data_IF_001839276413
#
_entry.id   IF_001839276413
#
_cell.length_a   1.000
_cell.length_b   1.000
_cell.length_c   1.000
_cell.angle_alpha   90.00
_cell.angle_beta   90.00
_cell.angle_gamma   90.00
#
_symmetry.space_group_name_H-M   'P 1'
#
loop_
_entity.id
_entity.type
_entity.pdbx_description
1 polymer ?
#
# COMPACT_ATOMS: atom_id res chain seq x y z
N UNK A 1 5.31 8.39 35.25
CA UNK A 1 6.11 7.61 34.18
C UNK A 1 5.16 7.07 32.89
N UNK A 2 4.66 8.35 32.40
CA UNK A 2 3.21 8.00 31.47
C UNK A 2 4.36 8.63 30.16
N UNK A 3 3.68 6.81 28.99
CA UNK A 3 4.23 7.25 27.58
C UNK A 3 3.47 7.92 27.25
N UNK A 4 3.40 9.17 26.89
CA UNK A 4 2.43 9.51 25.60
C UNK A 4 2.27 8.41 24.58
N UNK A 5 1.23 8.35 24.23
CA UNK A 5 1.34 6.99 22.93
C UNK A 5 1.38 8.41 21.68
N UNK A 6 2.98 8.13 21.27
CA UNK A 6 3.22 9.33 20.25
C UNK A 6 2.74 9.22 18.97
N UNK A 7 2.21 9.85 18.23
CA UNK A 7 1.78 10.31 16.88
C UNK A 7 1.99 8.60 15.77
N UNK A 8 1.21 7.93 15.33
CA UNK A 8 1.37 6.52 14.53
C UNK A 8 2.87 7.11 13.42
N UNK A 9 3.44 6.19 14.05
CA UNK A 9 4.92 6.39 12.53
C UNK A 9 4.94 6.47 11.41
N UNK A 10 3.38 5.93 10.79
CA UNK A 10 3.29 6.15 9.39
C UNK A 10 2.93 7.71 9.03
N UNK A 11 3.17 8.49 8.52
CA UNK A 11 2.96 9.41 7.57
C UNK A 11 2.33 9.37 6.25
N UNK A 12 1.15 9.79 6.05
CA UNK A 12 0.48 9.64 4.38
C UNK A 12 0.72 10.75 3.60
N UNK A 13 1.03 11.03 2.35
CA UNK A 13 0.62 12.10 1.80
C UNK A 13 -0.70 11.87 0.82
N UNK A 14 -2.06 12.66 0.86
CA UNK A 14 -3.10 12.26 0.52
C UNK A 14 -2.94 13.03 -0.42
N UNK A 15 -3.03 12.20 -2.03
CA UNK A 15 -3.38 13.12 -3.73
C UNK A 15 -5.13 12.89 -2.88
N UNK A 16 -5.57 13.92 -2.89
CA UNK A 16 -7.05 14.34 -3.08
C UNK A 16 -7.95 13.58 -4.43
N UNK A 17 -8.92 14.04 -4.77
CA UNK A 17 -9.85 13.91 -5.81
C UNK A 17 -8.75 13.86 -7.32
N UNK A 18 -8.57 12.90 -7.99
CA UNK A 18 -7.68 12.78 -9.11
C UNK A 18 -7.87 13.86 -10.40
N UNK A 19 -7.88 14.60 -9.97
CA UNK A 19 -7.18 16.33 -10.89
C UNK A 19 -6.52 17.10 -10.18
N UNK A 20 -5.90 16.98 -8.67
CA UNK A 20 -4.96 17.73 -8.04
C UNK A 20 -3.97 17.35 -7.98
N UNK A 21 -2.75 18.20 -8.29
CA UNK A 21 -1.79 17.92 -8.61
C UNK A 21 -1.06 17.19 -7.87
N UNK A 22 -1.22 16.43 -6.76
CA UNK A 22 -0.80 15.82 -6.26
C UNK A 22 -0.84 14.43 -6.58
N UNK A 23 -1.86 13.89 -6.48
CA UNK A 23 -2.69 13.10 -7.48
C UNK A 23 -1.70 12.48 -8.94
N UNK A 24 -1.92 13.40 -9.32
CA UNK A 24 -1.01 13.85 -10.81
C UNK A 24 0.53 13.27 -10.85
N UNK A 25 1.05 14.13 -9.63
CA UNK A 25 2.62 13.44 -9.41
C UNK A 25 2.87 12.23 -8.94
N UNK A 26 2.02 11.41 -8.22
CA UNK A 26 1.80 9.94 -7.48
C UNK A 26 1.82 9.35 -8.98
N UNK A 27 0.51 9.68 -10.08
CA UNK A 27 0.46 8.66 -10.92
C UNK A 27 1.16 8.77 -11.67
N UNK A 28 2.33 9.72 -11.75
CA UNK A 28 3.30 9.79 -13.06
C UNK A 28 4.47 8.73 -12.19
N UNK A 29 4.48 8.98 -11.03
CA UNK A 29 5.65 7.99 -10.34
C UNK A 29 5.23 6.18 -9.96
N UNK A 30 4.22 5.74 -10.78
CA UNK A 30 4.01 4.65 -11.10
C UNK A 30 4.61 3.72 -12.13
N UNK A 31 4.98 2.80 -11.63
CA UNK A 31 5.78 1.57 -12.85
C UNK A 31 4.71 0.75 -13.68
N UNK A 32 4.97 0.93 -15.19
CA UNK A 32 4.38 0.57 -15.93
C UNK A 32 3.45 -0.51 -15.11
N UNK A 33 3.72 -1.72 -14.76
CA UNK A 33 2.98 -2.75 -14.24
C UNK A 33 1.53 -2.84 -13.62
N UNK A 34 1.81 -1.46 -12.82
CA UNK A 34 0.88 -0.40 -11.72
C UNK A 34 0.48 0.89 -12.74
N UNK A 35 0.11 0.81 -13.91
CA UNK A 35 -0.68 2.62 -14.51
C UNK A 35 -2.19 1.86 -14.39
N UNK A 36 -2.64 0.77 -14.24
CA UNK A 36 -4.08 0.85 -14.06
C UNK A 36 -4.74 1.58 -12.45
N UNK A 37 -3.68 1.95 -12.00
CA UNK A 37 -3.67 2.79 -10.71
C UNK A 37 -4.11 4.45 -10.77
N UNK A 38 -3.70 4.49 -12.18
CA UNK A 38 -3.79 5.89 -12.39
C UNK A 38 -5.56 6.17 -12.52
N UNK A 39 -6.15 5.59 -12.77
CA UNK A 39 -7.88 5.64 -12.74
C UNK A 39 -8.90 5.66 -11.19
N UNK A 40 -7.79 5.31 -10.36
CA UNK A 40 -7.76 5.18 -8.97
C UNK A 40 -8.93 6.72 -8.90
N UNK A 41 -9.69 6.59 -8.03
CA UNK A 41 -10.39 8.04 -7.10
C UNK A 41 -9.33 8.84 -6.17
N UNK A 42 -8.57 7.98 -5.65
CA UNK A 42 -7.64 8.55 -4.58
C UNK A 42 -5.89 7.75 -5.08
N UNK A 43 -4.47 8.23 -4.68
CA UNK A 43 -3.70 7.66 -4.48
C UNK A 43 -3.02 8.02 -3.18
N UNK A 44 -2.45 7.49 -2.28
CA UNK A 44 -1.91 7.76 -1.25
C UNK A 44 -0.27 7.43 -1.05
N UNK A 45 0.48 8.09 -0.60
CA UNK A 45 1.42 7.39 -0.68
C UNK A 45 1.99 6.73 1.17
N UNK A 46 2.09 5.84 1.16
CA UNK A 46 2.43 5.49 2.78
C UNK A 46 4.02 5.54 2.81
N UNK A 47 4.70 6.22 3.95
CA UNK A 47 6.22 6.67 4.53
C UNK A 47 6.00 5.97 5.60
N UNK A 48 7.44 5.67 5.94
CA UNK A 48 7.05 4.84 7.43
C UNK A 48 8.61 6.02 8.06
N UNK A 49 8.19 6.65 9.25
CA UNK A 49 9.34 7.11 9.88
C UNK A 49 10.78 6.08 10.95
N UNK A 50 11.58 5.70 10.06
CA UNK A 50 12.75 4.40 10.37
C UNK A 50 12.80 4.76 12.07
N UNK A 51 12.94 5.78 12.72
CA UNK A 51 13.34 6.53 13.88
C UNK A 51 14.96 6.24 14.00
N UNK A 52 15.44 6.03 15.14
CA UNK A 52 16.98 6.65 15.75
C UNK A 52 17.96 5.08 15.17
N UNK A 53 16.96 3.87 14.78
CA UNK A 53 17.65 2.56 14.70
C UNK A 53 17.69 1.19 14.09
N UNK A 54 18.02 0.30 14.19
CA UNK A 54 17.62 -0.67 12.63
C UNK A 54 15.95 -1.25 13.50
N UNK A 55 16.00 -1.20 14.87
CA UNK A 55 15.05 -2.19 15.30
C UNK A 55 13.63 -1.11 15.10
N UNK A 56 13.70 0.22 15.56
CA UNK A 56 12.59 0.99 15.31
C UNK A 56 12.34 1.42 13.49
N UNK A 57 13.31 1.28 12.49
CA UNK A 57 13.24 1.23 11.36
C UNK A 57 12.22 -0.16 11.06
N UNK A 58 12.49 -1.68 12.02
CA UNK A 58 11.58 -2.68 11.46
C UNK A 58 10.47 -2.33 12.04
N UNK A 59 10.18 -2.10 13.12
CA UNK A 59 8.78 -1.89 13.64
C UNK A 59 7.89 -0.71 13.15
N UNK A 60 8.24 0.18 12.43
CA UNK A 60 7.59 1.07 12.03
C UNK A 60 7.19 0.63 10.42
N UNK A 61 7.56 -0.30 9.83
CA UNK A 61 7.55 -1.16 8.67
C UNK A 61 6.40 -1.99 9.25
N UNK A 62 6.79 -2.73 9.89
CA UNK A 62 5.39 -3.79 10.26
C UNK A 62 4.33 -2.70 10.96
N UNK A 63 4.33 -1.46 11.31
CA UNK A 63 2.87 -0.66 11.78
C UNK A 63 2.12 0.12 10.80
N UNK A 64 3.29 0.21 9.39
CA UNK A 64 2.94 0.77 8.16
C UNK A 64 1.84 -0.61 7.54
N UNK A 65 2.33 -1.34 7.60
CA UNK A 65 1.73 -2.81 7.06
C UNK A 65 0.34 -2.97 7.58
N UNK A 66 0.76 -2.50 8.91
CA UNK A 66 -0.83 -3.30 9.64
C UNK A 66 -1.73 -1.78 9.53
N UNK A 67 -1.35 -0.65 9.68
CA UNK A 67 -2.22 0.90 8.93
C UNK A 67 -2.48 0.48 7.67
N UNK A 68 -1.90 -0.24 6.85
CA UNK A 68 -2.34 -0.13 5.28
C UNK A 68 -3.68 -1.29 5.49
N UNK A 69 -3.12 -2.36 6.38
CA UNK A 69 -4.27 -3.41 6.23
C UNK A 69 -6.01 -3.20 7.15
N UNK A 70 -5.48 -1.82 7.75
CA UNK A 70 -6.82 -1.13 8.48
C UNK A 70 -7.14 -0.19 7.46
N UNK A 71 -6.85 0.33 6.71
CA UNK A 71 -7.14 1.39 5.72
C UNK A 71 -7.97 0.40 4.87
N UNK A 72 -7.85 -0.97 3.76
CA UNK A 72 -8.08 -2.06 2.96
C UNK A 72 -9.35 -2.60 4.03
N UNK A 73 -9.48 -2.62 4.98
CA UNK A 73 -10.57 -3.41 5.66
C UNK A 73 -11.54 -1.97 6.05
N UNK A 74 -11.55 -0.76 6.44
CA UNK A 74 -11.94 -0.03 6.48
C UNK A 74 -13.10 0.52 4.85
N UNK A 75 -11.79 0.67 3.91
CA UNK A 75 -12.61 1.06 2.37
C UNK A 75 -13.46 -0.20 2.17
N UNK A 76 -12.78 -1.49 2.33
CA UNK A 76 -13.67 -2.04 1.72
C UNK A 76 -15.23 -2.43 2.15
N UNK A 77 -14.86 -2.35 3.88
CA UNK A 77 -16.80 -1.92 4.46
C UNK A 77 -17.39 -0.99 3.90
N UNK A 78 -16.82 0.08 3.54
CA UNK A 78 -17.43 1.44 2.15
C UNK A 78 -17.47 1.06 1.39
N UNK A 79 -17.60 -0.51 0.27
CA UNK A 79 -17.78 -0.57 -0.73
C UNK A 79 -16.79 -0.02 -2.17
N UNK A 80 -15.32 0.43 -1.04
CA UNK A 80 -14.35 0.48 -2.21
C UNK A 80 -13.51 -0.45 -2.22
N UNK A 81 -12.70 0.11 -3.06
CA UNK A 81 -11.46 -1.06 -3.88
C UNK A 81 -10.42 -0.40 -3.45
N UNK A 82 -9.10 -1.90 -2.83
CA UNK A 82 -7.90 -1.04 -2.72
C UNK A 82 -7.09 -1.83 -3.17
N UNK A 83 -5.88 -0.90 -3.30
CA UNK A 83 -4.82 -2.01 -3.89
C UNK A 83 -3.58 -1.30 -3.57
N UNK A 84 -2.48 -1.88 -2.63
CA UNK A 84 -1.55 -1.49 -2.23
C UNK A 84 -0.24 -1.91 -3.12
N UNK A 85 0.27 -1.17 -3.49
CA UNK A 85 1.83 -1.54 -4.57
C UNK A 85 2.94 -0.56 -3.89
N UNK A 86 3.76 -1.67 -3.91
CA UNK A 86 5.46 -1.26 -3.84
C UNK A 86 6.29 -1.19 -4.92
N UNK A 87 5.43 -0.99 -5.97
CA UNK A 87 6.05 -1.17 -7.39
C UNK A 87 6.30 0.67 -8.11
N UNK A 88 6.90 1.41 -7.10
CA UNK A 88 6.96 2.91 -7.62
C UNK A 88 8.52 3.33 -7.24
N UNK A 89 8.41 4.78 -8.20
CA UNK A 89 9.33 5.38 -7.87
C UNK A 89 10.34 5.80 -6.87
N UNK A 90 10.59 5.41 -5.92
CA UNK A 90 11.00 6.26 -4.72
C UNK A 90 11.61 7.40 -4.69
N UNK A 91 13.09 7.33 -5.33
CA UNK A 91 13.62 8.04 -5.12
C UNK A 91 13.09 9.66 -5.98
N UNK A 92 12.07 9.40 -7.07
CA UNK A 92 11.04 10.43 -7.60
C UNK A 92 9.71 10.99 -6.60
N UNK A 93 9.49 9.87 -5.73
CA UNK A 93 8.44 10.19 -4.89
C UNK A 93 9.44 11.40 -4.17
N UNK A 94 10.75 10.87 -3.10
CA UNK A 94 11.28 11.38 -2.29
C UNK A 94 11.60 13.12 -2.80
N UNK A 95 11.74 13.23 -3.85
CA UNK A 95 12.26 14.40 -4.41
C UNK A 95 11.20 15.15 -4.88
N UNK A 96 10.31 14.84 -5.06
CA UNK A 96 8.59 15.43 -6.02
C UNK A 96 7.84 15.72 -4.41
N UNK A 97 8.39 15.16 -3.29
CA UNK A 97 7.77 15.42 -1.92
C UNK A 97 8.58 16.09 -0.85
N UNK A 98 9.36 16.04 -0.72
CA UNK A 98 10.61 16.74 -0.04
C UNK A 98 10.61 15.64 1.17
N UNK A 99 10.65 14.26 1.04
CA UNK A 99 10.38 13.60 1.99
C UNK A 99 12.12 13.27 2.78
N UNK A 100 12.16 13.65 4.17
CA UNK A 100 13.07 13.57 4.64
C UNK A 100 14.33 12.43 4.76
N UNK A 101 15.72 12.72 5.11
CA UNK A 101 16.36 11.29 5.48
C UNK A 101 15.57 10.92 6.93
N UNK A 102 16.02 9.68 6.68
CA UNK A 102 15.19 8.75 7.95
C UNK A 102 13.15 8.67 7.44
N UNK A 103 13.36 9.38 6.76
CA UNK A 103 11.38 8.55 6.40
C UNK A 103 11.71 7.85 5.10
N UNK A 104 10.96 6.22 5.28
CA UNK A 104 10.93 5.73 3.86
C UNK A 104 9.63 5.42 3.44
N UNK A 105 9.66 5.82 1.59
CA UNK A 105 8.37 5.39 0.96
C UNK A 105 8.25 3.75 1.06
N UNK A 106 6.80 3.39 1.50
CA UNK A 106 7.22 2.24 1.36
C UNK A 106 6.00 1.47 0.39
N UNK A 107 5.12 2.18 -0.18
CA UNK A 107 3.79 1.82 -0.92
C UNK A 107 3.17 3.03 -1.25
N UNK A 108 2.50 3.07 -2.64
CA UNK A 108 1.58 3.36 -3.34
C UNK A 108 0.03 2.53 -3.17
N UNK A 109 -1.12 3.43 -2.21
CA UNK A 109 -2.47 2.68 -1.96
C UNK A 109 -3.17 3.34 -3.48
N UNK A 110 -3.65 2.39 -4.27
CA UNK A 110 -4.85 2.93 -4.82
C UNK A 110 -6.25 2.79 -4.27
N UNK A 111 -7.01 3.87 -3.91
CA UNK A 111 -8.39 3.40 -3.69
C UNK A 111 -9.54 4.28 -4.41
N UNK A 112 -10.73 3.30 -5.02
CA UNK A 112 -11.61 3.91 -5.61
C UNK A 112 -13.14 2.97 -5.62
N UNK A 113 -14.12 3.04 -6.82
CA UNK A 113 -15.02 2.01 -6.60
C UNK A 113 -14.64 1.23 -7.92
N UNK A 114 -15.08 0.19 -8.01
CA UNK A 114 -15.31 -0.54 -9.21
C UNK A 114 -15.65 0.29 -10.65
N UNK A 115 -14.70 0.24 -11.58
CA UNK A 115 -15.23 0.98 -13.06
C UNK A 115 -16.36 0.36 -13.68
N UNK A 116 -17.27 0.67 -14.80
CA UNK A 116 -17.97 -0.21 -15.31
C UNK A 116 -16.74 -1.16 -16.51
N UNK A 117 -16.55 -2.38 -15.80
CA UNK A 117 -16.12 -3.66 -16.39
C UNK A 117 -16.43 -3.66 -17.99
N UNK A 118 -17.18 -3.26 -18.55
CA UNK A 118 -17.95 -3.39 -20.19
C UNK A 118 -17.04 -2.73 -21.02
N UNK A 119 -16.44 -1.72 -20.22
CA UNK A 119 -14.97 -0.94 -21.20
C UNK A 119 -13.39 -0.85 -20.78
N UNK A 120 -13.22 -2.16 -20.00
CA UNK A 120 -12.30 -2.67 -19.70
C UNK A 120 -11.24 -3.24 -20.42
N UNK A 121 -9.99 -3.54 -20.80
CA UNK A 121 -9.33 -3.95 -21.48
C UNK A 121 -9.20 -5.98 -21.36
N UNK A 122 -9.79 -6.41 -22.32
CA UNK A 122 -10.42 -8.10 -22.07
C UNK A 122 -8.84 -8.46 -21.11
N UNK A 123 -7.65 -7.66 -21.45
CA UNK A 123 -6.44 -8.67 -20.61
C UNK A 123 -6.42 -8.27 -18.54
N UNK A 124 -7.19 -6.79 -18.61
CA UNK A 124 -7.72 -6.86 -17.44
C UNK A 124 -8.52 -7.34 -16.95
N UNK A 125 -9.75 -7.12 -17.51
CA UNK A 125 -10.82 -7.98 -17.69
C UNK A 125 -10.73 -9.75 -17.27
N UNK A 126 -10.34 -10.46 -18.03
CA UNK A 126 -9.77 -11.42 -17.74
C UNK A 126 -8.78 -11.95 -16.42
N UNK A 127 -7.68 -11.48 -15.97
CA UNK A 127 -7.13 -11.41 -15.12
C UNK A 127 -7.35 -11.04 -13.35
N UNK A 128 -8.36 -9.76 -13.51
CA UNK A 128 -9.02 -9.89 -12.44
C UNK A 128 -10.45 -10.65 -12.01
N UNK A 129 -10.91 -11.12 -13.28
CA UNK A 129 -12.15 -12.67 -12.98
C UNK A 129 -11.55 -13.72 -12.65
N UNK A 130 -9.82 -13.66 -12.72
CA UNK A 130 -9.39 -14.97 -12.02
C UNK A 130 -9.88 -15.32 -10.52
N UNK A 131 -9.76 -16.51 -10.18
CA UNK A 131 -10.13 -16.69 -8.75
C UNK A 131 -8.98 -16.47 -8.10
N UNK A 132 -8.79 -16.07 -6.79
CA UNK A 132 -8.37 -16.03 -5.76
C UNK A 132 -7.27 -16.79 -5.57
N UNK A 133 -6.39 -17.38 -5.62
CA UNK A 133 -5.78 -18.88 -5.00
C UNK A 133 -4.87 -17.76 -4.00
N UNK A 134 -4.35 -19.28 -3.28
CA UNK A 134 -4.05 -18.54 -2.11
C UNK A 134 -3.34 -20.15 -1.38
N UNK A 135 -1.89 -19.82 -0.64
CA UNK A 135 -1.66 -21.44 -0.46
C UNK A 135 -1.88 -22.01 0.48
N UNK A 136 -2.28 -23.34 0.56
CA UNK A 136 -2.72 -24.07 1.92
C UNK A 136 -2.04 -23.83 3.18
N UNK A 137 -2.88 -23.91 4.07
CA UNK A 137 -2.24 -23.46 5.45
C UNK A 137 -0.97 -24.02 5.53
N UNK A 138 -0.86 -25.51 5.48
CA UNK A 138 0.27 -26.47 6.10
C UNK A 138 1.68 -25.47 5.17
N UNK A 139 1.38 -25.04 4.05
CA UNK A 139 2.69 -24.33 3.55
C UNK A 139 3.63 -22.60 3.79
N UNK A 140 2.60 -22.56 4.81
CA UNK A 140 2.77 -20.95 5.10
C UNK A 140 2.48 -20.99 6.87
N UNK A 141 2.19 -22.04 7.39
CA UNK A 141 1.99 -22.02 8.94
C UNK A 141 2.86 -23.74 9.64
N UNK A 142 3.36 -23.04 10.24
CA UNK A 142 4.83 -24.18 10.72
C UNK A 142 4.49 -24.39 12.31
N UNK A 143 4.55 -26.08 12.79
CA UNK A 143 4.78 -25.89 14.25
C UNK A 143 5.80 -26.04 14.64
N UNK A 144 6.50 -25.67 15.73
CA UNK A 144 7.94 -26.34 16.63
C UNK A 144 9.19 -26.00 15.87
N UNK A 145 9.29 -26.18 14.64
CA UNK A 145 10.44 -25.52 13.22
C UNK A 145 10.11 -25.47 12.36
N UNK A 146 11.31 -24.48 11.14
CA UNK A 146 10.40 -24.08 10.21
C UNK A 146 10.53 -25.42 9.06
N UNK A 147 9.33 -25.35 8.38
CA UNK A 147 9.20 -26.65 7.41
C UNK A 147 8.37 -27.84 7.93
N UNK A 148 8.04 -27.10 9.27
CA UNK A 148 6.90 -28.36 10.14
C UNK A 148 5.48 -28.01 9.95
N UNK A 149 4.66 -28.56 8.85
CA UNK A 149 3.79 -27.65 8.95
C UNK A 149 2.66 -28.45 10.16
N UNK A 150 2.05 -27.01 10.38
CA UNK A 150 1.10 -26.95 11.50
C UNK A 150 -0.11 -27.98 10.98
N UNK A 151 -0.55 -28.77 11.70
CA UNK A 151 -1.40 -30.16 11.47
C UNK A 151 -2.47 -29.77 12.34
#
# INVERSE_FOLDING_TARGET
>A
MGRQLGTPPAGAVRGGDSGNETFTTLAGLLKRGNSYARSASALILVCADEGEDERTALYAAVDAGAAIAQLTVEAVSRGLIVHPMAGFDIDGARSAFGIPEGVRPLAVVAVGTLGDYSAADPAIAERDGRPRERLPLEQIAFSGSWGNALG
#
